data_IF_924671981683
#
_entry.id   IF_924671981683
#
_cell.length_a   1.000
_cell.length_b   1.000
_cell.length_c   1.000
_cell.angle_alpha   90.00
_cell.angle_beta   90.00
_cell.angle_gamma   90.00
#
_symmetry.space_group_name_H-M   'P 1'
#
loop_
_entity.id
_entity.type
_entity.pdbx_description
1 polymer ?
#
# COMPACT_ATOMS: atom_id res chain seq x y z
N UNK A 1 3.86 17.77 15.99
CA UNK A 1 5.19 17.79 15.18
C UNK A 1 5.05 17.92 14.37
N UNK A 2 6.30 18.23 13.96
CA UNK A 2 6.50 18.28 11.97
C UNK A 2 7.25 16.58 11.43
N UNK A 3 7.89 16.27 12.83
CA UNK A 3 8.56 14.63 12.32
C UNK A 3 7.92 13.59 13.44
N UNK A 4 8.41 12.70 13.09
CA UNK A 4 8.03 11.62 14.20
C UNK A 4 9.49 11.53 15.67
N UNK A 5 8.71 11.10 16.80
CA UNK A 5 9.75 11.60 17.92
C UNK A 5 10.66 10.32 17.75
N UNK A 6 10.66 9.37 17.15
CA UNK A 6 11.97 8.45 16.92
C UNK A 6 12.42 8.99 16.09
N UNK A 7 12.79 9.66 15.18
CA UNK A 7 13.42 10.46 14.32
C UNK A 7 14.18 11.55 13.86
N UNK A 8 13.90 12.16 15.48
CA UNK A 8 14.92 13.49 15.66
C UNK A 8 15.94 13.06 16.30
N UNK A 9 16.51 11.71 16.50
CA UNK A 9 18.02 11.64 17.01
C UNK A 9 18.34 10.28 15.97
N UNK A 10 19.09 10.23 15.34
CA UNK A 10 19.92 9.01 14.62
C UNK A 10 20.73 8.21 15.19
N UNK A 11 20.53 7.35 15.05
CA UNK A 11 21.53 5.77 15.22
C UNK A 11 22.69 5.89 15.10
N UNK A 12 23.81 5.65 16.12
CA UNK A 12 25.25 6.11 16.12
C UNK A 12 25.96 5.38 14.70
N UNK A 13 25.07 4.06 14.49
CA UNK A 13 25.79 3.05 13.84
C UNK A 13 25.80 3.85 12.39
N UNK A 14 24.68 4.66 11.62
CA UNK A 14 24.17 5.27 10.93
C UNK A 14 25.65 6.41 10.30
N UNK A 15 26.75 5.77 10.12
CA UNK A 15 27.89 6.66 10.51
C UNK A 15 28.83 6.66 8.92
N UNK A 16 29.26 7.55 8.88
CA UNK A 16 30.29 7.94 7.69
C UNK A 16 30.99 6.60 7.19
N UNK A 17 31.57 5.91 8.26
CA UNK A 17 32.00 4.41 7.67
C UNK A 17 30.77 3.62 7.62
N UNK A 18 29.75 3.45 7.71
CA UNK A 18 28.49 2.32 7.25
C UNK A 18 28.19 3.22 5.76
N UNK A 19 28.07 4.38 5.66
CA UNK A 19 28.15 5.06 4.11
C UNK A 19 28.98 4.37 3.01
N UNK A 20 30.56 4.77 3.38
CA UNK A 20 31.55 4.21 2.29
C UNK A 20 30.79 2.61 2.15
N UNK A 21 31.01 1.68 3.36
CA UNK A 21 30.32 0.32 3.13
C UNK A 21 29.54 0.35 2.16
N UNK A 22 28.40 0.85 2.17
CA UNK A 22 27.00 0.77 1.23
C UNK A 22 27.28 1.06 0.18
N UNK A 23 28.19 1.72 -0.60
CA UNK A 23 28.34 2.74 -1.51
C UNK A 23 29.72 1.65 -2.44
N UNK A 24 30.25 1.00 -1.52
CA UNK A 24 31.37 0.38 -1.85
C UNK A 24 30.32 -0.99 -2.65
N UNK A 25 29.57 -1.53 -2.16
CA UNK A 25 28.76 -2.98 -2.53
C UNK A 25 28.18 -2.10 -3.81
N UNK A 26 27.22 -0.68 -3.62
CA UNK A 26 26.55 -0.66 -4.51
C UNK A 26 26.77 -0.11 -6.06
N UNK A 27 28.21 0.36 -5.96
CA UNK A 27 29.06 0.93 -7.09
C UNK A 27 30.11 -0.44 -7.87
N UNK A 28 29.81 -1.59 -6.89
CA UNK A 28 30.99 -2.10 -6.79
C UNK A 28 32.44 -1.94 -7.06
N UNK A 29 32.81 -1.08 -6.36
CA UNK A 29 33.97 -0.19 -6.24
C UNK A 29 34.69 0.27 -5.05
N UNK A 30 35.63 -0.70 -4.83
CA UNK A 30 36.06 -1.08 -3.51
C UNK A 30 37.30 0.49 -3.37
N UNK A 31 37.48 1.50 -4.26
CA UNK A 31 37.81 2.92 -3.98
C UNK A 31 36.96 4.00 -3.79
N UNK A 32 35.53 3.62 -3.12
CA UNK A 32 34.84 4.46 -2.83
C UNK A 32 35.16 5.61 -1.85
N UNK A 33 35.18 6.88 -1.42
CA UNK A 33 35.42 8.05 -0.45
C UNK A 33 34.60 8.95 -0.54
N UNK A 34 33.91 9.17 0.44
CA UNK A 34 32.66 10.10 0.67
C UNK A 34 33.91 11.39 0.26
N UNK A 35 32.54 12.76 0.07
CA UNK A 35 33.35 13.88 -0.37
C UNK A 35 32.22 14.72 0.89
N UNK A 36 32.63 14.78 2.39
CA UNK A 36 32.04 15.24 3.25
C UNK A 36 31.60 14.43 4.18
N UNK A 37 30.86 15.06 4.73
CA UNK A 37 30.26 13.78 6.55
C UNK A 37 28.69 13.65 5.70
N UNK A 38 28.13 12.64 6.07
CA UNK A 38 26.68 12.52 5.60
C UNK A 38 26.11 13.47 6.69
N UNK A 39 25.09 14.05 6.51
CA UNK A 39 24.24 14.31 7.21
C UNK A 39 22.42 14.34 7.39
N UNK A 40 22.25 12.96 8.34
CA UNK A 40 20.91 12.46 8.46
C UNK A 40 20.07 13.46 8.75
N UNK A 41 18.73 13.69 8.17
CA UNK A 41 17.70 13.64 8.43
C UNK A 41 16.36 13.52 8.57
N UNK A 42 15.10 13.47 9.18
CA UNK A 42 14.18 12.42 9.59
C UNK A 42 13.14 12.42 7.78
N UNK A 43 12.97 11.23 8.09
CA UNK A 43 12.45 10.75 6.39
C UNK A 43 10.98 11.52 5.93
N UNK A 44 10.15 11.49 6.15
CA UNK A 44 8.61 11.55 6.44
C UNK A 44 8.15 12.35 7.58
N UNK A 45 7.34 13.03 7.08
CA UNK A 45 6.51 13.69 7.83
C UNK A 45 4.98 12.91 9.23
N UNK A 46 5.63 13.64 10.48
CA UNK A 46 4.54 13.20 11.16
C UNK A 46 3.51 12.23 10.85
N UNK A 47 3.05 10.83 10.82
CA UNK A 47 1.85 10.75 10.64
C UNK A 47 1.78 9.98 8.93
N UNK A 48 2.83 9.72 8.52
CA UNK A 48 2.99 10.00 7.10
C UNK A 48 2.98 7.99 6.76
N UNK A 49 4.13 7.42 7.83
CA UNK A 49 4.13 6.06 8.14
C UNK A 49 4.31 5.86 9.53
N UNK A 50 3.47 4.67 10.35
CA UNK A 50 3.74 4.03 11.46
C UNK A 50 4.42 2.93 11.82
N UNK A 51 4.77 2.01 10.94
CA UNK A 51 5.91 1.12 11.36
C UNK A 51 7.09 0.67 10.96
N UNK A 52 7.39 2.18 10.99
CA UNK A 52 9.04 2.88 10.55
C UNK A 52 9.53 3.42 11.35
N UNK A 53 10.93 3.30 11.39
CA UNK A 53 11.90 5.15 11.86
C UNK A 53 12.04 5.41 10.37
N UNK A 54 12.24 6.43 9.86
CA UNK A 54 12.56 6.73 7.95
C UNK A 54 13.69 8.17 8.53
N UNK A 55 14.85 7.68 7.87
CA UNK A 55 15.42 9.31 7.72
C UNK A 55 16.25 9.38 5.93
N UNK A 56 16.40 10.54 6.06
CA UNK A 56 17.31 10.38 4.71
C UNK A 56 18.33 11.04 4.97
N UNK A 57 19.21 11.19 3.68
CA UNK A 57 20.36 11.96 3.72
C UNK A 57 21.44 12.18 1.79
N UNK A 58 21.41 13.13 1.79
CA UNK A 58 22.74 13.13 0.65
C UNK A 58 24.10 12.94 0.69
N UNK A 59 24.40 11.78 -0.02
CA UNK A 59 25.70 11.27 -0.45
C UNK A 59 26.50 11.57 -1.15
N UNK A 60 27.76 12.40 -0.74
CA UNK A 60 28.80 13.46 -2.09
C UNK A 60 29.72 12.06 -1.84
N UNK A 61 29.97 11.19 -3.18
CA UNK A 61 31.19 10.45 -2.97
C UNK A 61 32.16 10.46 -4.50
N UNK A 62 33.20 10.15 -4.06
CA UNK A 62 34.14 10.18 -5.73
C UNK A 62 34.01 7.85 -6.06
N UNK A 63 34.87 8.08 -7.08
CA UNK A 63 34.51 6.36 -7.38
C UNK A 63 35.82 6.40 -8.52
N UNK A 64 37.24 6.05 -7.99
CA UNK A 64 38.05 5.79 -9.16
C UNK A 64 38.66 6.86 -9.65
N UNK A 65 39.29 7.24 -10.70
CA UNK A 65 39.68 8.16 -11.08
C UNK A 65 38.50 9.19 -12.07
N UNK A 66 37.60 9.28 -12.06
CA UNK A 66 36.38 9.72 -12.61
C UNK A 66 36.82 11.35 -12.49
N UNK A 67 36.40 12.75 -13.18
CA UNK A 67 36.22 13.44 -13.08
C UNK A 67 35.41 14.38 -12.48
N UNK A 68 35.28 14.32 -11.08
CA UNK A 68 34.36 14.75 -9.80
C UNK A 68 33.70 13.82 -8.65
N UNK A 69 33.00 14.53 -7.53
CA UNK A 69 32.08 13.48 -6.72
C UNK A 69 31.03 13.31 -7.81
N UNK A 70 30.33 12.05 -7.55
CA UNK A 70 28.84 11.35 -7.95
C UNK A 70 27.73 12.07 -6.46
N UNK A 71 26.93 12.37 -6.67
CA UNK A 71 25.95 12.40 -5.48
C UNK A 71 24.52 11.79 -5.32
N UNK A 72 24.48 10.81 -4.61
CA UNK A 72 22.95 9.78 -4.42
C UNK A 72 22.41 10.45 -3.49
N UNK A 73 20.83 10.25 -3.49
CA UNK A 73 19.95 11.07 -2.35
C UNK A 73 19.61 9.58 -1.89
N UNK A 74 19.46 9.33 -0.12
CA UNK A 74 19.07 8.10 0.09
C UNK A 74 17.73 8.63 1.01
N UNK A 75 16.69 7.44 0.90
CA UNK A 75 15.79 7.40 2.15
C UNK A 75 16.52 5.99 2.46
N UNK A 76 15.92 5.85 3.99
CA UNK A 76 16.36 5.01 4.63
C UNK A 76 15.21 4.54 6.07
N UNK A 77 14.84 3.22 5.36
CA UNK A 77 13.28 2.47 6.60
C UNK A 77 14.28 1.30 7.30
N UNK A 78 14.09 1.88 8.52
CA UNK A 78 14.72 0.68 9.48
C UNK A 78 13.43 0.09 10.61
N UNK A 79 13.01 -1.24 10.74
CA UNK A 79 12.46 -1.71 12.21
C UNK A 79 13.26 -0.92 13.55
N UNK A 80 12.11 -0.52 13.69
CA UNK A 80 11.88 0.03 15.25
C UNK A 80 12.54 -1.01 16.32
N UNK A 81 13.21 -0.59 17.16
CA UNK A 81 13.61 -1.13 18.27
C UNK A 81 13.51 -1.55 19.53
N UNK A 82 12.19 -0.24 19.80
CA UNK A 82 11.76 0.06 20.85
C UNK A 82 10.59 -0.80 20.99
N UNK A 83 10.12 -1.23 22.65
CA UNK A 83 9.18 -2.28 22.52
C UNK A 83 7.63 -0.71 22.89
N UNK A 84 6.51 -1.63 22.33
CA UNK A 84 5.66 -0.87 21.71
C UNK A 84 4.42 -1.71 20.98
N UNK A 85 3.15 -0.98 20.63
CA UNK A 85 2.63 -1.32 19.69
C UNK A 85 3.28 -1.41 18.26
N UNK A 86 4.20 -0.90 17.89
CA UNK A 86 4.82 -0.87 16.26
C UNK A 86 5.41 -2.19 16.51
N UNK A 87 6.12 -2.57 17.49
CA UNK A 87 7.26 -3.99 17.65
C UNK A 87 5.97 -4.86 17.17
N UNK A 88 5.48 -5.00 18.28
CA UNK A 88 3.93 -6.10 18.42
C UNK A 88 3.48 -6.14 16.87
N UNK A 89 3.25 -5.38 15.75
CA UNK A 89 2.63 -5.45 14.47
C UNK A 89 3.83 -5.76 13.75
N UNK A 90 5.16 -5.86 13.86
CA UNK A 90 6.31 -5.84 13.24
C UNK A 90 7.63 -7.06 13.50
N UNK A 91 6.50 -7.64 14.80
CA UNK A 91 7.60 -8.97 15.37
C UNK A 91 7.35 -10.25 14.73
N UNK A 92 6.58 -10.37 13.76
CA UNK A 92 6.88 -11.20 12.13
C UNK A 92 7.83 -11.08 11.72
N UNK A 93 8.84 -11.61 11.15
CA UNK A 93 9.93 -11.49 9.99
C UNK A 93 9.72 -11.07 8.96
N UNK A 94 7.95 -10.90 8.53
CA UNK A 94 7.56 -11.47 7.18
C UNK A 94 7.37 -9.77 6.38
N UNK A 95 6.87 -8.85 7.54
CA UNK A 95 7.47 -7.21 6.58
C UNK A 95 8.26 -6.95 6.20
N UNK A 96 9.52 -6.88 7.17
CA UNK A 96 10.57 -5.90 5.79
C UNK A 96 11.49 -7.25 5.37
N UNK A 97 11.07 -8.63 5.67
CA UNK A 97 11.36 -9.58 5.02
C UNK A 97 10.77 -9.25 3.63
N UNK A 98 9.72 -9.65 3.31
CA UNK A 98 8.99 -9.44 1.56
C UNK A 98 9.11 -7.70 1.24
N UNK A 99 9.12 -6.77 1.79
CA UNK A 99 9.69 -5.75 1.51
C UNK A 99 11.19 -5.72 0.57
N UNK A 100 11.90 -6.33 1.58
CA UNK A 100 13.70 -6.52 0.98
C UNK A 100 13.44 -7.25 -0.09
N UNK A 101 12.30 -8.49 -0.43
CA UNK A 101 12.31 -9.75 -1.43
C UNK A 101 11.81 -8.43 -2.67
N UNK A 102 11.10 -7.62 -2.35
CA UNK A 102 10.26 -7.20 -3.49
C UNK A 102 11.34 -6.53 -4.05
N UNK A 103 12.67 -5.67 -3.53
CA UNK A 103 12.98 -4.76 -3.85
C UNK A 103 14.10 -5.17 -4.54
N UNK A 104 14.86 -6.71 -4.05
CA UNK A 104 16.16 -7.22 -4.34
C UNK A 104 15.66 -8.57 -5.63
N UNK A 105 14.37 -8.81 -5.83
CA UNK A 105 14.06 -9.79 -6.63
C UNK A 105 12.89 -9.39 -7.61
N UNK A 106 11.94 -9.13 -6.62
CA UNK A 106 10.46 -8.95 -8.12
C UNK A 106 10.33 -7.60 -8.13
N UNK A 107 10.24 -6.33 -7.92
CA UNK A 107 10.39 -5.28 -8.58
C UNK A 107 11.27 -5.12 -10.15
N UNK A 108 12.53 -5.48 -9.90
CA UNK A 108 13.39 -5.78 -10.95
C UNK A 108 12.49 -6.87 -11.83
N UNK A 109 12.53 -7.71 -11.12
CA UNK A 109 11.65 -8.70 -12.72
C UNK A 109 10.16 -8.24 -12.69
N UNK A 110 9.45 -7.75 -12.34
CA UNK A 110 8.13 -7.10 -13.09
C UNK A 110 9.20 -6.30 -14.13
N UNK A 111 9.94 -5.09 -14.12
CA UNK A 111 10.62 -3.98 -14.71
C UNK A 111 10.85 -5.13 -16.30
N UNK A 112 11.66 -6.02 -16.07
CA UNK A 112 12.06 -6.89 -16.99
C UNK A 112 10.85 -7.43 -17.96
N UNK A 113 9.75 -7.83 -17.22
CA UNK A 113 8.91 -8.86 -17.87
C UNK A 113 8.21 -7.26 -18.54
N UNK A 114 8.01 -6.18 -18.26
CA UNK A 114 7.11 -5.39 -18.81
C UNK A 114 8.22 -4.82 -19.51
N UNK A 115 9.20 -4.74 -19.48
CA UNK A 115 10.15 -3.62 -20.47
C UNK A 115 10.54 -4.77 -22.17
N UNK A 116 10.08 -6.01 -21.86
CA UNK A 116 10.23 -7.03 -22.49
C UNK A 116 8.86 -6.83 -24.01
N UNK A 117 7.79 -6.31 -23.51
CA UNK A 117 6.54 -6.11 -23.91
C UNK A 117 6.50 -4.38 -24.52
N UNK A 118 7.70 -4.06 -24.60
CA UNK A 118 7.68 -2.22 -24.60
C UNK A 118 6.94 -1.24 -23.81
N UNK A 119 6.58 -1.94 -22.25
CA UNK A 119 6.25 -1.28 -21.54
C UNK A 119 6.82 -0.84 -20.70
N UNK A 120 6.97 0.35 -19.63
CA UNK A 120 7.98 1.29 -18.23
C UNK A 120 7.25 0.39 -17.23
N UNK A 121 7.93 -0.14 -16.42
CA UNK A 121 7.48 -0.18 -14.65
C UNK A 121 8.64 0.31 -14.06
N UNK A 122 8.45 1.32 -13.27
CA UNK A 122 9.52 1.98 -12.10
C UNK A 122 9.14 1.81 -11.35
N UNK A 123 10.37 1.71 -10.29
CA UNK A 123 10.45 1.79 -8.78
C UNK A 123 11.96 2.51 -8.27
N UNK A 124 11.53 2.86 -6.99
CA UNK A 124 13.04 3.04 -6.24
C UNK A 124 13.78 2.46 -6.41
N UNK A 125 15.07 2.10 -6.88
CA UNK A 125 16.32 1.64 -6.90
C UNK A 125 16.22 1.48 -5.34
N UNK A 126 17.16 0.04 -5.28
CA UNK A 126 17.66 -0.62 -4.06
C UNK A 126 18.74 -0.12 -4.37
N UNK A 127 19.53 0.60 -3.13
CA UNK A 127 21.12 0.71 -2.54
C UNK A 127 21.44 -0.13 -1.84
N UNK A 128 21.25 -0.30 -0.71
CA UNK A 128 21.09 -1.65 0.38
C UNK A 128 20.04 -1.52 1.31
N UNK A 129 20.05 -3.44 1.38
CA UNK A 129 19.28 -3.99 2.26
C UNK A 129 20.33 -4.59 3.54
N UNK A 130 19.46 -4.65 4.69
CA UNK A 130 20.23 -5.80 5.28
C UNK A 130 19.09 -6.37 6.57
N UNK A 131 19.42 -7.35 7.05
CA UNK A 131 18.75 -8.36 8.04
C UNK A 131 19.63 -8.29 9.33
N UNK A 132 21.42 -8.21 9.22
CA UNK A 132 22.33 -8.24 10.24
C UNK A 132 22.39 -7.23 10.77
N UNK A 133 22.38 -7.98 12.48
CA UNK A 133 22.20 -6.53 13.24
C UNK A 133 21.43 -5.61 13.46
N UNK A 134 20.67 -4.82 12.38
CA UNK A 134 19.81 -3.98 12.00
C UNK A 134 19.07 -4.66 10.77
N UNK A 135 17.79 -4.71 11.22
CA UNK A 135 16.91 -4.52 10.03
C UNK A 135 16.79 -3.45 9.02
N UNK A 136 17.62 -2.77 7.88
CA UNK A 136 17.27 -1.31 7.33
C UNK A 136 17.15 -1.83 5.66
N UNK A 137 15.96 -1.33 4.93
CA UNK A 137 15.95 -0.78 3.46
C UNK A 137 16.39 0.32 3.08
N UNK A 138 17.48 0.61 2.40
CA UNK A 138 18.35 2.04 1.81
C UNK A 138 17.71 1.58 0.20
N UNK A 139 16.95 3.07 -0.18
CA UNK A 139 16.43 2.75 -1.34
C UNK A 139 17.03 4.42 -1.88
N UNK A 140 16.87 4.86 -3.68
CA UNK A 140 17.05 6.04 -3.92
C UNK A 140 15.68 6.95 -3.64
N UNK A 141 16.36 8.33 -3.00
CA UNK A 141 15.55 9.18 -2.85
C UNK A 141 14.73 9.82 -4.00
N UNK A 142 14.10 9.24 -4.48
CA UNK A 142 13.36 10.10 -5.79
C UNK A 142 12.33 11.35 -5.68
N UNK A 143 12.36 11.87 -4.40
CA UNK A 143 11.47 13.03 -4.15
C UNK A 143 11.89 14.37 -5.07
N UNK A 144 13.40 14.62 -5.31
CA UNK A 144 13.85 15.43 -5.87
C UNK A 144 13.22 15.08 -7.67
N UNK A 145 12.89 13.98 -8.39
CA UNK A 145 12.81 13.65 -9.62
C UNK A 145 11.38 13.83 -9.98
N UNK A 146 10.52 14.88 -8.84
CA UNK A 146 9.28 14.99 -9.17
C UNK A 146 8.16 14.60 -9.23
N UNK A 147 8.82 13.39 -8.36
CA UNK A 147 7.34 12.25 -7.73
C UNK A 147 7.34 12.83 -6.74
N UNK A 148 6.05 13.03 -6.14
CA UNK A 148 5.29 13.20 -5.26
C UNK A 148 4.35 12.83 -4.64
N UNK A 149 3.84 12.86 -3.24
CA UNK A 149 2.49 12.24 -2.55
C UNK A 149 1.71 12.92 -3.27
N UNK A 150 0.12 12.82 -3.58
CA UNK A 150 -1.09 13.39 -3.50
C UNK A 150 -1.82 13.14 -2.75
N UNK A 151 -3.15 13.92 -2.66
CA UNK A 151 -4.35 13.63 -1.69
C UNK A 151 -4.84 12.65 -2.22
N UNK A 152 -6.37 12.57 -2.28
CA UNK A 152 -7.36 12.02 -3.08
C UNK A 152 -7.63 12.44 -4.19
N UNK A 153 -7.43 11.83 -5.00
CA UNK A 153 -7.48 11.51 -6.87
C UNK A 153 -8.91 12.10 -6.94
N UNK A 154 -9.14 13.30 -8.06
CA UNK A 154 -10.27 14.25 -8.11
C UNK A 154 -11.11 13.74 -9.22
N UNK A 155 -10.42 12.88 -10.23
CA UNK A 155 -10.86 13.29 -11.33
C UNK A 155 -10.81 11.98 -11.90
N UNK A 156 -11.57 10.86 -12.90
CA UNK A 156 -11.04 9.76 -13.39
C UNK A 156 -10.29 9.87 -14.56
N UNK A 157 -9.95 10.81 -15.16
CA UNK A 157 -9.00 11.10 -16.31
C UNK A 157 -7.43 11.38 -15.49
N UNK A 158 -7.42 11.69 -14.16
CA UNK A 158 -6.03 11.73 -13.32
C UNK A 158 -6.12 10.20 -12.88
N UNK A 159 -7.08 9.30 -12.51
CA UNK A 159 -6.80 7.74 -11.91
C UNK A 159 -6.73 7.50 -13.04
N UNK A 160 -6.17 7.48 -14.29
CA UNK A 160 -5.77 6.39 -15.34
C UNK A 160 -4.38 5.93 -14.80
N UNK A 161 -3.53 6.92 -14.72
CA UNK A 161 -2.32 6.25 -14.63
C UNK A 161 -1.83 5.80 -13.53
N UNK A 162 -2.73 5.41 -12.14
CA UNK A 162 -2.87 4.85 -11.18
C UNK A 162 -2.98 3.35 -11.58
N UNK A 163 -4.77 3.27 -12.53
CA UNK A 163 -5.49 1.75 -13.02
C UNK A 163 -4.15 1.78 -13.71
N UNK A 164 -3.29 2.15 -14.47
CA UNK A 164 -2.56 1.14 -14.80
C UNK A 164 -0.89 0.61 -14.64
N UNK A 165 -0.85 1.03 -13.70
CA UNK A 165 0.34 1.16 -12.96
C UNK A 165 -0.13 -0.57 -12.07
N UNK A 166 -1.31 -0.62 -11.67
CA UNK A 166 -1.47 -1.66 -10.28
C UNK A 166 -2.09 -2.79 -11.71
N UNK A 167 -2.45 -2.29 -12.88
CA UNK A 167 -2.53 -3.21 -13.90
C UNK A 167 -1.47 -4.25 -14.09
N UNK A 168 -0.69 -3.35 -14.41
CA UNK A 168 1.17 -3.87 -14.70
C UNK A 168 1.38 -4.47 -13.98
N UNK A 169 1.93 -4.10 -12.22
CA UNK A 169 2.04 -5.00 -11.18
C UNK A 169 1.15 -6.50 -11.52
N UNK A 170 -0.12 -6.39 -10.94
CA UNK A 170 -0.67 -7.81 -11.11
C UNK A 170 -0.51 -8.50 -12.51
N UNK A 171 -0.25 -7.88 -13.66
CA UNK A 171 -0.17 -8.52 -14.57
C UNK A 171 1.32 -9.10 -14.57
N UNK A 172 2.08 -8.58 -14.36
CA UNK A 172 3.35 -8.98 -14.25
C UNK A 172 3.85 -10.18 -13.20
N UNK A 173 3.18 -10.17 -11.75
CA UNK A 173 2.83 -11.13 -10.52
C UNK A 173 2.57 -12.61 -11.30
N UNK A 174 1.40 -12.39 -12.58
CA UNK A 174 0.58 -13.86 -12.57
C UNK A 174 1.84 -14.36 -13.42
N UNK A 175 2.66 -13.76 -14.38
CA UNK A 175 3.37 -14.07 -15.17
C UNK A 175 4.52 -14.84 -14.24
N UNK A 176 4.68 -14.17 -13.41
CA UNK A 176 6.28 -14.41 -12.34
C UNK A 176 5.60 -16.32 -11.49
N UNK A 177 4.57 -16.03 -11.22
CA UNK A 177 4.21 -17.31 -10.78
C UNK A 177 4.14 -18.51 -11.81
N UNK A 178 3.58 -18.38 -13.27
CA UNK A 178 3.58 -19.41 -13.78
C UNK A 178 5.08 -19.20 -14.10
N UNK A 179 6.03 -18.62 -13.96
CA UNK A 179 7.41 -19.39 -14.30
C UNK A 179 7.96 -20.04 -13.01
N UNK A 180 7.49 -19.77 -11.81
CA UNK A 180 7.89 -19.90 -10.58
C UNK A 180 6.38 -20.44 -9.52
N UNK A 181 6.49 -21.98 -9.99
CA UNK A 181 5.10 -22.35 -8.85
C UNK A 181 5.84 -22.42 -7.53
N UNK A 182 7.03 -21.51 -6.83
CA UNK A 182 7.06 -21.36 -5.54
C UNK A 182 6.82 -19.79 -5.00
N UNK A 183 6.84 -19.23 -6.04
CA UNK A 183 6.83 -17.41 -5.95
C UNK A 183 5.30 -17.39 -5.18
N UNK A 184 4.58 -18.26 -4.89
CA UNK A 184 2.87 -17.60 -4.48
C UNK A 184 3.21 -18.52 -2.70
N UNK A 185 4.51 -19.30 -2.14
CA UNK A 185 4.61 -19.78 -1.17
C UNK A 185 5.41 -18.56 -0.51
N UNK A 186 6.26 -18.24 -1.32
CA UNK A 186 7.18 -16.24 -0.75
C UNK A 186 6.28 -15.58 0.02
N UNK A 187 5.09 -15.60 -1.14
CA UNK A 187 4.03 -14.26 -0.63
C UNK A 187 2.47 -14.94 0.05
N UNK A 188 3.07 -15.66 1.06
CA UNK A 188 1.92 -16.34 1.56
C UNK A 188 1.00 -15.04 2.02
N UNK A 189 -0.21 -15.10 2.48
CA UNK A 189 -1.16 -13.65 2.57
C UNK A 189 -1.39 -14.01 4.32
N UNK A 190 -1.06 -12.56 5.25
CA UNK A 190 -0.51 -12.60 6.57
C UNK A 190 -1.23 -11.46 6.98
N UNK A 191 -2.27 -10.56 5.89
CA UNK A 191 -3.24 -9.33 6.39
C UNK A 191 -4.19 -10.09 7.40
N UNK A 192 -5.00 -11.27 6.48
CA UNK A 192 -5.95 -11.47 8.32
C UNK A 192 -5.67 -11.60 9.63
N UNK A 193 -4.06 -12.09 9.63
CA UNK A 193 -3.54 -11.95 10.86
C UNK A 193 -3.04 -10.48 11.66
N UNK A 194 -2.79 -9.99 10.44
CA UNK A 194 -2.79 -8.54 10.94
C UNK A 194 -3.66 -8.00 11.41
N UNK A 195 -4.69 -7.97 10.72
CA UNK A 195 -6.43 -7.13 11.44
C UNK A 195 -6.88 -8.12 12.38
N UNK A 196 -5.95 -8.91 12.61
CA UNK A 196 -6.62 -9.91 13.96
C UNK A 196 -5.36 -9.32 15.17
N UNK A 197 -4.58 -8.85 14.79
CA UNK A 197 -3.58 -8.06 15.78
C UNK A 197 -4.05 -6.83 16.18
N UNK A 198 -4.91 -6.38 15.27
CA UNK A 198 -5.58 -4.82 15.10
C UNK A 198 -7.23 -5.14 15.42
N UNK A 199 -7.37 -6.36 16.57
CA UNK A 199 -8.93 -6.25 16.61
C UNK A 199 -9.37 -5.16 17.62
N UNK A 200 -8.44 -4.50 18.36
CA UNK A 200 -9.26 -3.18 19.31
C UNK A 200 -9.55 -2.27 18.16
N UNK A 201 -8.67 -1.66 17.31
CA UNK A 201 -9.26 -0.51 15.98
C UNK A 201 -10.25 -1.16 15.54
N UNK A 202 -10.69 -2.67 15.00
CA UNK A 202 -11.45 -2.84 13.96
C UNK A 202 -12.93 -3.06 14.77
N UNK A 203 -12.58 -2.95 16.32
CA UNK A 203 -13.96 -3.22 16.87
C UNK A 203 -14.30 -1.93 17.87
N UNK A 204 -13.60 -0.90 17.93
CA UNK A 204 -13.50 0.52 18.00
C UNK A 204 -14.35 1.07 16.72
N UNK A 205 -14.15 1.23 15.57
CA UNK A 205 -14.66 1.43 14.45
C UNK A 205 -15.92 0.69 14.02
N UNK A 206 -16.10 -0.11 14.45
CA UNK A 206 -17.84 -0.40 14.26
C UNK A 206 -18.43 -0.35 15.31
N UNK A 207 -18.02 0.15 16.87
CA UNK A 207 -19.09 0.57 18.11
C UNK A 207 -19.12 1.73 16.99
N UNK A 208 -17.93 3.09 16.80
CA UNK A 208 -18.49 4.07 16.69
C UNK A 208 -19.34 4.24 15.43
N UNK A 209 -19.34 3.33 14.47
CA UNK A 209 -20.31 3.19 13.09
C UNK A 209 -21.62 2.48 13.64
N UNK A 210 -21.97 1.66 14.78
CA UNK A 210 -22.93 1.34 15.25
C UNK A 210 -23.97 2.58 15.90
N UNK A 211 -23.02 3.60 16.81
CA UNK A 211 -23.86 4.21 17.13
C UNK A 211 -24.07 5.49 16.36
N UNK A 212 -23.50 5.82 15.33
CA UNK A 212 -24.18 6.31 14.20
C UNK A 212 -24.98 6.24 13.81
N UNK A 213 -25.40 4.61 13.14
CA UNK A 213 -26.41 4.14 12.84
C UNK A 213 -27.37 4.31 13.91
N UNK A 214 -28.12 4.51 14.89
CA UNK A 214 -28.95 4.61 15.77
C UNK A 214 -29.24 5.84 16.10
N UNK A 215 -27.99 7.00 15.71
CA UNK A 215 -28.03 8.52 15.91
C UNK A 215 -28.67 8.66 14.82
N UNK A 216 -29.15 8.13 13.43
CA UNK A 216 -29.75 8.33 12.42
C UNK A 216 -31.28 7.62 12.17
N UNK A 217 -32.05 8.03 12.38
CA UNK A 217 -33.67 7.10 12.29
C UNK A 217 -33.44 6.56 11.06
N UNK A 218 -33.21 7.06 10.12
CA UNK A 218 -33.11 6.73 8.64
C UNK A 218 -32.46 5.36 8.52
N UNK A 219 -31.41 5.00 9.37
CA UNK A 219 -30.50 4.14 9.74
C UNK A 219 -30.49 2.55 10.38
N UNK A 220 -31.31 3.09 11.47
CA UNK A 220 -31.51 2.07 12.44
C UNK A 220 -31.37 0.83 12.15
N UNK A 221 -32.54 0.25 11.03
CA UNK A 221 -32.52 -1.28 10.39
C UNK A 221 -31.61 -1.84 9.93
N UNK A 222 -30.52 -0.36 9.84
CA UNK A 222 -29.06 -1.68 9.47
C UNK A 222 -27.84 -2.29 11.04
N UNK A 223 -28.58 -1.61 12.08
CA UNK A 223 -27.80 -1.34 13.23
C UNK A 223 -27.55 -3.59 13.38
N UNK A 224 -28.38 -4.08 13.30
CA UNK A 224 -28.64 -5.52 13.29
C UNK A 224 -27.58 -6.32 12.58
N UNK A 225 -27.86 -5.94 11.01
CA UNK A 225 -27.33 -6.67 9.84
C UNK A 225 -25.38 -6.03 9.89
N UNK A 226 -25.57 -5.00 10.44
CA UNK A 226 -24.26 -4.54 10.72
C UNK A 226 -23.18 -5.33 12.05
N UNK A 227 -24.43 -5.72 12.95
CA UNK A 227 -23.61 -6.25 14.53
C UNK A 227 -23.31 -7.93 13.85
N UNK A 228 -24.08 -8.30 12.87
CA UNK A 228 -24.11 -9.51 12.45
C UNK A 228 -22.95 -10.14 11.92
N UNK A 229 -22.52 -8.62 10.94
CA UNK A 229 -21.41 -8.62 10.04
C UNK A 229 -19.85 -8.49 11.07
N UNK A 230 -20.39 -7.73 12.01
CA UNK A 230 -19.07 -7.61 13.01
C UNK A 230 -18.48 -8.84 13.85
N UNK A 231 -19.73 -9.72 14.32
CA UNK A 231 -19.90 -10.51 14.73
C UNK A 231 -18.97 -11.97 14.12
N UNK A 232 -18.95 -11.92 12.65
CA UNK A 232 -18.21 -12.56 11.77
C UNK A 232 -16.81 -12.09 11.02
N UNK A 233 -16.89 -11.08 11.76
CA UNK A 233 -15.73 -10.15 11.25
C UNK A 233 -14.11 -10.99 10.72
N UNK A 234 -13.52 -12.07 11.85
CA UNK A 234 -12.21 -12.98 11.37
C UNK A 234 -12.46 -13.56 10.09
N UNK A 235 -13.68 -14.08 10.13
CA UNK A 235 -13.81 -14.82 9.09
C UNK A 235 -14.16 -14.38 7.87
N UNK A 236 -15.01 -13.23 7.27
CA UNK A 236 -15.13 -12.22 6.52
C UNK A 236 -13.82 -11.76 5.92
N UNK A 237 -12.92 -11.50 6.87
CA UNK A 237 -11.31 -10.80 6.40
C UNK A 237 -10.73 -12.32 5.99
N UNK A 238 -10.46 -12.92 6.44
CA UNK A 238 -9.86 -14.05 5.55
C UNK A 238 -10.54 -14.50 4.94
N UNK A 239 -11.80 -14.59 4.75
CA UNK A 239 -12.10 -15.27 3.36
C UNK A 239 -11.51 -14.38 1.87
N UNK A 240 -12.07 -12.79 2.31
CA UNK A 240 -11.70 -12.08 1.33
C UNK A 240 -10.29 -12.06 0.82
N UNK A 241 -9.47 -12.25 1.67
CA UNK A 241 -8.08 -11.97 1.46
C UNK A 241 -7.82 -13.20 1.18
N UNK A 242 -8.34 -14.77 0.97
CA UNK A 242 -8.02 -15.95 -0.07
C UNK A 242 -7.71 -15.74 -1.19
N UNK A 243 -7.39 -16.99 -1.72
CA UNK A 243 -7.58 -17.01 -3.23
C UNK A 243 -8.63 -17.03 -3.88
N UNK A 244 -8.80 -16.86 -5.55
CA UNK A 244 -10.31 -17.12 -5.28
C UNK A 244 -10.13 -18.05 -6.53
N UNK A 245 -11.13 -19.14 -6.62
CA UNK A 245 -11.50 -20.23 -7.42
C UNK A 245 -11.79 -20.02 -8.99
N UNK A 246 -12.56 -18.35 -8.79
CA UNK A 246 -13.21 -17.95 -9.83
C UNK A 246 -12.68 -16.90 -10.53
N UNK A 247 -11.44 -16.09 -10.41
CA UNK A 247 -10.81 -15.05 -10.94
C UNK A 247 -9.06 -15.09 -11.27
N UNK A 248 -8.79 -14.41 -10.78
CA UNK A 248 -6.97 -14.16 -11.31
C UNK A 248 -6.85 -13.64 -9.88
N UNK A 249 -5.87 -14.76 -9.49
CA UNK A 249 -5.32 -14.28 -8.32
C UNK A 249 -3.82 -13.88 -8.59
N UNK A 250 -3.49 -12.60 -7.80
CA UNK A 250 -1.94 -11.94 -8.19
C UNK A 250 -1.49 -11.86 -7.04
N UNK A 251 0.13 -11.23 -7.12
CA UNK A 251 0.47 -10.68 -5.88
C UNK A 251 -0.14 -9.32 -5.91
N UNK A 252 -1.13 -9.16 -4.95
CA UNK A 252 -1.69 -7.81 -4.32
C UNK A 252 -0.61 -6.71 -3.36
N UNK A 253 -0.68 -5.70 -3.82
CA UNK A 253 0.19 -4.82 -2.57
C UNK A 253 -0.49 -4.90 -1.29
N UNK A 254 -1.16 -5.08 -1.09
CA UNK A 254 -3.00 -5.17 0.49
C UNK A 254 -2.08 -3.70 1.27
N UNK A 255 -1.57 -2.89 0.76
CA UNK A 255 -1.90 -1.95 1.89
C UNK A 255 -2.17 -0.51 0.48
N UNK A 256 -2.48 -0.44 -0.91
CA UNK A 256 -2.85 0.63 -1.87
C UNK A 256 -3.63 1.44 -1.31
N UNK A 257 -3.46 2.19 -0.75
CA UNK A 257 -3.93 3.61 -0.50
C UNK A 257 -3.26 5.17 -0.81
N UNK A 258 -4.01 6.20 -1.22
CA UNK A 258 -3.34 7.53 -1.28
C UNK A 258 -2.09 7.72 -1.20
N UNK A 259 -1.88 7.72 0.25
CA UNK A 259 -0.07 7.68 0.99
C UNK A 259 0.84 6.77 0.36
N UNK A 260 0.81 5.59 -0.14
CA UNK A 260 1.60 5.02 -0.73
C UNK A 260 1.72 4.71 -2.17
N UNK A 261 1.67 6.32 -2.78
CA UNK A 261 1.38 6.67 -4.09
C UNK A 261 2.66 7.69 -4.26
N UNK A 262 3.31 7.83 -5.32
CA UNK A 262 4.26 8.91 -5.83
C UNK A 262 3.69 9.19 -6.89
N UNK A 263 2.70 10.13 -7.64
CA UNK A 263 2.70 10.99 -8.54
C UNK A 263 3.93 11.81 -9.38
N UNK A 264 3.84 11.27 -10.67
CA UNK A 264 4.81 12.64 -11.66
C UNK A 264 3.81 13.46 -12.71
N UNK A 265 3.94 14.24 -11.92
CA UNK A 265 3.00 15.79 -13.29
C UNK A 265 3.61 16.14 -14.01
N UNK A 266 2.55 16.35 -15.37
CA UNK A 266 3.24 17.02 -16.24
C UNK A 266 2.04 17.84 -16.66
N UNK A 267 2.31 19.27 -17.03
CA UNK A 267 1.33 20.15 -17.89
C UNK A 267 0.02 20.23 -16.33
N UNK A 268 0.34 19.92 -14.93
CA UNK A 268 -0.80 20.28 -14.62
C UNK A 268 -1.61 18.80 -14.31
N UNK A 269 -1.22 17.11 -14.93
CA UNK A 269 -2.03 16.50 -14.79
C UNK A 269 -1.05 15.03 -14.76
N UNK A 270 -1.71 14.30 -13.74
CA UNK A 270 -0.62 12.84 -13.19
C UNK A 270 -0.66 12.53 -14.68
N UNK A 271 0.66 12.12 -14.96
CA UNK A 271 1.38 11.13 -16.65
C UNK A 271 2.02 10.08 -15.98
N UNK A 272 2.18 9.78 -14.76
CA UNK A 272 2.51 8.45 -14.13
C UNK A 272 2.52 8.13 -12.62
N UNK A 273 2.55 6.30 -12.47
CA UNK A 273 2.12 6.61 -11.04
C UNK A 273 3.06 5.35 -10.60
N UNK A 274 3.77 5.61 -9.18
CA UNK A 274 4.93 4.84 -8.65
C UNK A 274 4.21 4.24 -7.05
N UNK A 275 4.46 2.92 -6.81
CA UNK A 275 4.25 2.59 -5.64
C UNK A 275 4.77 2.87 -4.74
N UNK A 276 5.02 2.82 -3.36
CA UNK A 276 6.08 2.16 -2.65
C UNK A 276 5.47 1.56 -1.46
N UNK A 277 6.11 1.49 -0.18
CA UNK A 277 5.82 0.73 1.03
C UNK A 277 4.94 -0.78 0.57
N UNK A 278 6.21 -1.83 -0.47
CA UNK A 278 5.95 -2.92 -0.38
C UNK A 278 4.81 -3.90 0.82
N UNK A 279 5.38 -3.98 1.58
CA UNK A 279 5.40 -4.93 3.16
C UNK A 279 4.03 -5.84 3.49
N UNK A 280 3.13 -5.31 3.12
CA UNK A 280 2.26 -5.96 2.63
C UNK A 280 1.51 -7.19 1.65
N UNK A 281 2.85 -7.05 0.63
CA UNK A 281 2.51 -7.69 -1.02
C UNK A 281 2.30 -9.42 -0.38
N UNK A 282 0.83 -9.74 -0.72
CA UNK A 282 0.67 -11.24 -0.42
C UNK A 282 -0.41 -11.98 -1.63
N UNK A 283 0.16 -12.77 -2.08
CA UNK A 283 -0.77 -14.21 -3.12
C UNK A 283 -2.19 -13.94 -2.84
N UNK A 284 -3.38 -13.26 -3.37
CA UNK A 284 -4.38 -13.23 -3.36
C UNK A 284 -5.24 -12.83 -4.39
N UNK A 285 -6.96 -12.73 -4.19
CA UNK A 285 -7.35 -12.10 -5.22
C UNK A 285 -6.94 -10.87 -5.78
N UNK A 286 -7.21 -10.66 -7.00
CA UNK A 286 -6.83 -9.28 -7.67
C UNK A 286 -7.87 -7.93 -6.57
N UNK A 287 -9.43 -8.44 -6.51
CA UNK A 287 -10.45 -7.54 -5.99
C UNK A 287 -9.59 -7.26 -4.56
N UNK A 288 -9.15 -7.54 -4.06
CA UNK A 288 -8.14 -6.82 -2.70
C UNK A 288 -7.82 -5.21 -3.07
N UNK A 289 -6.65 -5.31 -3.97
CA UNK A 289 -6.73 -3.91 -4.46
C UNK A 289 -7.34 -3.24 -5.24
N UNK A 290 -8.68 -3.59 -6.02
CA UNK A 290 -9.63 -3.11 -6.37
C UNK A 290 -10.30 -2.55 -5.64
N UNK A 291 -10.76 -2.71 -4.52
CA UNK A 291 -11.43 -2.19 -3.29
C UNK A 291 -10.79 -0.82 -2.89
N UNK A 292 -9.28 -1.31 -2.62
CA UNK A 292 -8.25 0.09 -2.49
C UNK A 292 -8.56 1.19 -3.41
N UNK A 293 -8.11 0.44 -4.73
CA UNK A 293 -8.10 1.27 -6.04
C UNK A 293 -9.92 2.37 -6.24
N UNK A 294 -10.98 1.77 -5.50
CA UNK A 294 -12.20 2.81 -5.58
C UNK A 294 -12.65 3.16 -4.34
N UNK A 295 -11.56 2.40 -3.00
CA UNK A 295 -12.26 3.23 -1.71
C UNK A 295 -11.20 4.15 -1.01
N UNK A 296 -9.69 3.93 -1.63
CA UNK A 296 -8.79 4.53 -0.98
C UNK A 296 -8.06 5.60 -1.94
N UNK A 297 -8.11 5.82 -2.79
CA UNK A 297 -7.13 6.70 -3.38
C UNK A 297 -8.27 7.62 -4.55
N UNK A 298 -9.23 7.57 -4.94
CA UNK A 298 -9.98 8.56 -5.65
C UNK A 298 -10.93 9.29 -4.20
N UNK A 299 -11.76 10.18 -4.96
CA UNK A 299 -12.74 11.03 -4.07
C UNK A 299 -14.05 10.72 -4.03
N UNK A 300 -14.91 10.48 -3.17
CA UNK A 300 -16.04 9.58 -3.20
C UNK A 300 -16.73 10.08 -4.35
N UNK A 301 -16.65 11.24 -5.01
CA UNK A 301 -17.85 11.40 -5.99
C UNK A 301 -17.17 11.08 -7.59
N UNK A 302 -15.81 10.56 -7.37
CA UNK A 302 -15.27 10.02 -8.41
C UNK A 302 -15.62 8.97 -9.06
N UNK A 303 -15.14 8.39 -7.53
CA UNK A 303 -15.73 6.38 -7.25
C UNK A 303 -17.29 6.01 -7.45
N UNK A 304 -18.04 7.25 -7.08
CA UNK A 304 -19.62 7.45 -7.48
C UNK A 304 -20.36 7.13 -8.54
N UNK A 305 -19.23 8.33 -9.43
CA UNK A 305 -19.62 8.00 -11.06
C UNK A 305 -19.03 7.16 -11.81
N UNK A 306 -17.80 7.08 -11.52
CA UNK A 306 -16.98 6.41 -12.53
C UNK A 306 -16.32 4.55 -12.18
N UNK A 307 -17.40 4.39 -11.20
CA UNK A 307 -16.80 2.64 -10.14
C UNK A 307 -16.63 1.66 -11.27
N UNK A 308 -17.89 1.56 -12.28
CA UNK A 308 -17.93 0.93 -13.30
C UNK A 308 -16.65 0.80 -14.33
N UNK A 309 -16.52 2.21 -14.76
CA UNK A 309 -15.59 2.53 -15.35
C UNK A 309 -13.92 2.38 -15.31
N UNK A 310 -13.87 2.36 -13.46
CA UNK A 310 -12.44 1.87 -12.98
C UNK A 310 -12.54 0.32 -12.99
N UNK A 311 -13.31 -0.31 -12.83
CA UNK A 311 -13.02 -1.93 -13.08
C UNK A 311 -12.51 -2.10 -14.49
N UNK A 312 -13.85 -1.95 -15.73
CA UNK A 312 -13.44 -2.18 -16.86
C UNK A 312 -12.60 -1.78 -17.46
N UNK A 313 -11.84 -0.60 -16.84
CA UNK A 313 -10.53 0.02 -17.45
C UNK A 313 -9.03 -0.65 -16.87
N UNK A 314 -9.68 -1.28 -15.63
CA UNK A 314 -8.53 -2.29 -15.12
C UNK A 314 -8.66 -3.32 -15.65
N UNK A 315 -9.68 -4.02 -16.00
CA UNK A 315 -9.94 -5.10 -16.60
C UNK A 315 -9.04 -5.08 -17.93
N UNK A 316 -9.88 -4.66 -18.50
CA UNK A 316 -9.05 -4.29 -19.98
C UNK A 316 -7.60 -3.92 -20.00
N UNK A 317 -7.10 -3.25 -19.49
CA UNK A 317 -5.67 -2.94 -19.42
C UNK A 317 -5.08 -4.29 -18.78
N UNK A 318 -5.49 -5.06 -17.61
CA UNK A 318 -4.74 -6.25 -17.29
C UNK A 318 -4.59 -7.59 -18.53
N UNK A 319 -6.01 -7.57 -19.00
CA UNK A 319 -5.86 -8.51 -20.14
C UNK A 319 -5.10 -7.96 -21.03
N UNK A 320 -5.26 -6.77 -21.84
CA UNK A 320 -3.90 -6.72 -22.72
C UNK A 320 -2.71 -6.89 -22.68
N UNK A 321 -1.99 -6.45 -21.12
CA UNK A 321 -0.78 -6.63 -20.53
C UNK A 321 -0.54 -8.52 -20.79
N UNK A 322 -1.49 -9.60 -19.94
CA UNK A 322 -1.39 -10.71 -20.13
C UNK A 322 -1.32 -11.21 -21.75
N UNK A 323 -2.18 -11.12 -22.46
CA UNK A 323 -1.75 -11.21 -23.52
C UNK A 323 -0.63 -11.11 -24.18
N UNK A 324 -0.09 -9.84 -24.00
CA UNK A 324 1.15 -9.19 -24.30
C UNK A 324 2.43 -9.97 -23.46
N UNK A 325 2.51 -10.55 -22.84
CA UNK A 325 3.44 -11.43 -21.81
C UNK A 325 2.97 -12.71 -22.61
N UNK A 326 2.59 -13.10 -23.13
CA UNK A 326 2.28 -14.31 -23.91
C UNK A 326 1.99 -15.51 -22.21
N UNK A 327 0.55 -15.08 -21.66
CA UNK A 327 0.37 -15.68 -20.61
C UNK A 327 -0.33 -16.67 -21.20
N UNK A 328 0.14 -17.97 -20.41
CA UNK A 328 -0.50 -19.41 -21.08
C UNK A 328 -1.68 -20.09 -20.87
N UNK A 329 -2.13 -18.89 -19.83
CA UNK A 329 -4.00 -20.02 -19.19
C UNK A 329 -4.73 -18.16 -19.95
N UNK A 330 -6.30 -18.86 -18.77
CA UNK A 330 -7.45 -18.23 -19.50
C UNK A 330 -7.31 -17.05 -18.99
N UNK A 331 -7.28 -16.00 -19.45
CA UNK A 331 -7.90 -14.07 -18.64
C UNK A 331 -9.19 -14.20 -18.31
N UNK A 332 -9.73 -14.26 -17.09
CA UNK A 332 -10.70 -13.64 -16.61
C UNK A 332 -11.27 -13.16 -17.07
N UNK A 333 -13.00 -13.36 -17.50
CA UNK A 333 -13.82 -12.49 -18.14
C UNK A 333 -14.31 -11.22 -17.43
N UNK A 334 -14.91 -9.90 -17.75
CA UNK A 334 -15.06 -8.68 -17.27
C UNK A 334 -16.25 -9.50 -15.83
N UNK A 335 -17.21 -10.55 -16.33
CA UNK A 335 -18.38 -10.82 -16.00
C UNK A 335 -17.77 -11.55 -14.41
N UNK A 336 -16.75 -12.63 -14.72
CA UNK A 336 -16.03 -13.26 -13.92
C UNK A 336 -15.37 -12.15 -12.41
N UNK A 337 -14.80 -11.08 -12.82
CA UNK A 337 -14.34 -9.76 -11.95
C UNK A 337 -15.56 -9.36 -10.90
N UNK A 338 -16.20 -8.86 -11.88
CA UNK A 338 -17.47 -8.87 -11.00
C UNK A 338 -18.42 -9.33 -10.28
N UNK A 339 -18.59 -10.33 -10.65
CA UNK A 339 -19.28 -11.38 -9.92
C UNK A 339 -18.10 -11.61 -8.94
N UNK A 340 -16.96 -11.61 -8.89
CA UNK A 340 -16.03 -11.86 -7.44
C UNK A 340 -16.04 -10.54 -6.63
N UNK A 341 -15.91 -9.40 -7.29
CA UNK A 341 -16.08 -8.26 -6.41
C UNK A 341 -17.63 -8.14 -5.82
N UNK A 342 -18.91 -8.85 -6.08
CA UNK A 342 -20.26 -8.89 -5.78
C UNK A 342 -19.64 -9.99 -4.56
N UNK A 343 -18.85 -11.21 -4.72
CA UNK A 343 -18.54 -12.41 -3.54
C UNK A 343 -18.12 -11.86 -2.44
N UNK A 344 -17.05 -10.87 -2.73
CA UNK A 344 -16.24 -10.19 -1.73
C UNK A 344 -16.62 -8.87 -1.24
N UNK A 345 -18.23 -8.82 -1.55
CA UNK A 345 -19.00 -7.37 -0.64
C UNK A 345 -18.89 -6.82 0.65
N UNK A 346 -18.52 -8.02 1.67
CA UNK A 346 -18.04 -8.02 3.18
C UNK A 346 -16.72 -7.07 3.49
N UNK A 347 -16.05 -7.36 1.71
CA UNK A 347 -14.66 -6.07 2.36
C UNK A 347 -15.16 -4.78 2.05
N UNK A 348 -16.39 -5.15 0.59
CA UNK A 348 -16.49 -2.86 0.51
C UNK A 348 -17.19 -2.83 1.58
N UNK A 349 -17.63 -3.28 2.61
CA UNK A 349 -18.32 -2.54 3.92
C UNK A 349 -17.33 -2.45 4.39
N UNK A 350 -16.33 -3.69 4.75
CA UNK A 350 -15.13 -2.96 5.52
C UNK A 350 -14.38 -1.93 5.81
N UNK A 351 -13.97 -1.75 3.99
CA UNK A 351 -13.52 0.18 3.86
C UNK A 351 -14.55 0.76 4.24
N UNK A 352 -15.78 0.75 4.44
CA UNK A 352 -16.32 1.68 4.80
C UNK A 352 -16.24 2.18 6.13
N UNK A 353 -16.12 1.40 7.13
CA UNK A 353 -16.12 1.19 8.55
C UNK A 353 -15.20 1.43 8.47
N UNK A 354 -14.06 0.79 8.48
CA UNK A 354 -12.63 0.52 9.07
C UNK A 354 -11.86 1.02 8.04
N UNK A 355 -11.41 1.23 6.85
CA UNK A 355 -10.28 2.11 6.55
C UNK A 355 -10.84 3.60 6.17
N UNK A 356 -12.35 3.99 5.88
CA UNK A 356 -12.90 5.37 6.34
C UNK A 356 -12.01 5.63 7.54
N UNK A 357 -12.41 5.23 8.22
CA UNK A 357 -11.96 5.86 9.73
C UNK A 357 -9.70 6.50 9.51
N UNK A 358 -9.15 5.40 8.83
CA UNK A 358 -7.61 5.65 8.36
C UNK A 358 -7.70 6.64 7.31
N UNK A 359 -8.75 6.68 6.24
CA UNK A 359 -8.63 7.77 5.20
C UNK A 359 -8.91 9.30 5.68
N UNK A 360 -9.60 9.30 6.62
CA UNK A 360 -10.39 10.46 7.47
C UNK A 360 -9.50 10.89 8.28
N UNK A 361 -9.00 10.28 9.54
CA UNK A 361 -8.06 10.29 10.82
C UNK A 361 -7.09 11.07 9.77
N UNK A 362 -6.40 12.71 10.25
CA UNK A 362 -5.03 13.03 10.17
C UNK A 362 -4.14 12.55 11.38
N UNK A 363 -3.50 11.17 11.26
CA UNK A 363 -2.10 10.86 12.06
C UNK A 363 -1.59 11.64 12.52
N UNK A 364 -1.39 12.71 12.04
CA UNK A 364 0.01 13.53 12.40
C UNK A 364 -0.58 14.80 13.63
N UNK A 365 -2.08 14.82 14.02
CA UNK A 365 -2.93 15.44 14.87
C UNK A 365 -3.43 14.50 15.83
N UNK A 366 -3.43 13.18 15.59
CA UNK A 366 -3.85 12.35 16.57
C UNK A 366 -2.79 11.53 17.33
N UNK A 367 -3.02 11.22 18.71
CA UNK A 367 -2.48 9.63 18.78
C UNK A 367 -2.41 8.76 18.64
N UNK A 368 -1.28 8.12 17.46
CA UNK A 368 -1.83 7.16 16.62
C UNK A 368 -1.81 5.60 17.36
N UNK A 369 -1.30 5.60 18.42
CA UNK A 369 -1.66 4.57 19.78
C UNK A 369 -3.11 4.31 19.89
N UNK A 370 -3.63 5.49 20.52
CA UNK A 370 -5.10 5.63 20.42
C UNK A 370 -5.18 5.51 19.19
N UNK A 371 -5.58 5.08 18.38
CA UNK A 371 -5.90 5.02 17.05
C UNK A 371 -6.18 3.47 16.73
N UNK A 372 -5.02 3.17 16.65
CA UNK A 372 -4.84 1.81 16.55
C UNK A 372 -5.50 0.94 17.70
N UNK A 373 -5.68 1.73 19.16
CA UNK A 373 -6.64 0.95 20.30
C UNK A 373 -8.30 1.30 20.09
N UNK A 374 -8.26 1.98 18.78
CA UNK A 374 -9.56 2.04 18.70
C UNK A 374 -10.12 3.15 19.80
N UNK A 375 -9.81 3.69 19.82
CA UNK A 375 -9.93 5.01 21.28
C UNK A 375 -10.27 6.33 20.65
N UNK A 376 -10.48 6.33 19.53
CA UNK A 376 -10.87 7.78 18.74
C UNK A 376 -11.93 7.45 17.80
N UNK A 377 -12.67 8.01 17.51
CA UNK A 377 -13.98 8.31 16.45
C UNK A 377 -13.39 8.53 15.00
N UNK A 378 -14.01 8.00 13.99
CA UNK A 378 -14.18 7.92 12.88
C UNK A 378 -14.30 9.25 12.20
N UNK A 379 -13.61 10.40 11.73
CA UNK A 379 -14.47 11.33 11.58
C UNK A 379 -15.16 11.28 10.49
N UNK A 380 -15.35 10.29 9.75
CA UNK A 380 -16.11 10.24 8.72
C UNK A 380 -17.78 10.14 8.67
N UNK A 381 -17.90 9.95 10.12
CA UNK A 381 -19.45 9.86 10.52
C UNK A 381 -19.89 11.00 10.84
N UNK A 382 -19.29 12.24 10.46
CA UNK A 382 -19.75 13.29 11.08
C UNK A 382 -19.82 14.31 9.62
N UNK A 383 -19.68 13.44 8.36
CA UNK A 383 -19.65 14.17 7.34
C UNK A 383 -21.07 13.53 6.49
N UNK A 384 -21.54 15.03 5.92
CA UNK A 384 -22.77 14.70 5.43
C UNK A 384 -23.02 13.68 4.20
N UNK A 385 -21.71 13.85 3.30
CA UNK A 385 -21.25 12.84 1.86
C UNK A 385 -21.10 11.56 2.82
N UNK A 386 -20.68 10.75 3.75
CA UNK A 386 -20.70 9.98 3.72
C UNK A 386 -21.93 9.05 4.60
N UNK A 387 -22.80 10.13 5.27
CA UNK A 387 -24.00 9.97 5.76
C UNK A 387 -25.12 9.46 4.15
N UNK A 388 -24.90 10.57 3.76
CA UNK A 388 -25.68 10.46 2.11
C UNK A 388 -25.21 8.96 1.24
N UNK A 389 -23.78 8.61 1.51
CA UNK A 389 -23.31 7.21 1.11
C UNK A 389 -23.94 6.25 1.62
N UNK A 390 -24.14 6.23 3.07
CA UNK A 390 -24.59 4.88 3.59
C UNK A 390 -25.74 4.48 3.70
N UNK A 391 -26.73 6.01 3.42
CA UNK A 391 -27.86 5.40 3.25
C UNK A 391 -28.32 4.59 1.69
N UNK A 392 -27.45 4.89 0.63
CA UNK A 392 -27.57 4.18 -0.41
C UNK A 392 -26.68 2.96 -0.29
N UNK A 393 -25.63 2.91 0.28
CA UNK A 393 -24.88 1.74 -0.08
C UNK A 393 -25.20 0.72 1.13
N UNK A 394 -25.58 0.70 2.61
CA UNK A 394 -26.09 -0.08 2.96
C UNK A 394 -27.59 -0.78 2.85
N UNK A 395 -28.06 0.20 2.19
CA UNK A 395 -29.93 -0.60 1.29
C UNK A 395 -29.16 -1.50 0.54
N UNK A 396 -27.91 -1.21 -0.93
CA UNK A 396 -27.64 -1.89 -1.38
C UNK A 396 -27.15 -3.29 -0.76
N UNK A 397 -26.35 -3.23 -0.11
CA UNK A 397 -25.47 -4.70 0.52
C UNK A 397 -26.64 -5.31 1.07
N UNK A 398 -27.75 -4.88 1.59
CA UNK A 398 -28.97 -6.11 2.00
C UNK A 398 -29.32 -6.49 1.15
N UNK A 399 -29.98 -5.67 0.12
CA UNK A 399 -30.32 -6.11 -1.00
C UNK A 399 -29.79 -7.19 -1.91
N UNK A 400 -28.51 -6.71 -1.77
CA UNK A 400 -27.31 -8.14 -2.39
C UNK A 400 -27.15 -9.24 -1.85
N UNK A 401 -27.60 -9.19 -0.37
CA UNK A 401 -27.18 -10.34 0.83
C UNK A 401 -25.73 -10.52 1.09
N UNK A 402 -25.44 -9.15 1.16
CA UNK A 402 -24.23 -9.29 1.76
C UNK A 402 -23.96 -8.53 3.53
N UNK A 403 -24.86 -8.16 3.70
CA UNK A 403 -25.71 -7.97 5.29
C UNK A 403 -26.67 -8.52 5.23
N UNK A 404 -27.40 -9.04 6.46
CA UNK A 404 -28.66 -9.60 6.53
C UNK A 404 -28.98 -9.83 7.84
#
# INVERSE_FOLDING_TARGET
>A
MEFNTDELSAPAWLSDAFFVHILREFECDPTVRLDGVCQLRPGTKAGDHFASVMYRTTVRYWTGDQDGPKSIDLIMKIKPVAEGLKKDLLDDDDFFGKEIRMYTEVLPEMARLMGSIGEEYKHPKLVYSSKAAHTIIILEDISFQGWKMAGLIKSFEELQPTIDAIAKFHAASVVMQQNDPQFTSQYRCTIPETFRTMRSMTDGCFRSFRNFLRENADLTEFVVPVDNFHQTIDESVRDAYATSGACANVLIHGDFHFKNLLHLQAGGKIVDTMFIDYQMCSWSSQVVDLFYLMYMIPEQGVKNSHRDAIVHRYHTRFSDLLRRLNFSWRVPSLTELQAELLRNGKLELFHYIVFSAYRYTDLSKVDPEAFFRGQLDNPALQLEEFKDTMRRELKRFLHQGIIA
#
